data_IF_434126867748
#
_entry.id   IF_434126867748
#
_cell.length_a   1.000
_cell.length_b   1.000
_cell.length_c   1.000
_cell.angle_alpha   90.00
_cell.angle_beta   90.00
_cell.angle_gamma   90.00
#
_symmetry.space_group_name_H-M   'P 1'
#
loop_
_entity.id
_entity.type
_entity.pdbx_description
1 polymer ?
#
# COMPACT_ATOMS: atom_id res chain seq x y z
N UNK A 1 -17.24 -11.73 8.88
CA UNK A 1 -17.82 -11.86 7.26
C UNK A 1 -17.36 -13.13 7.11
N UNK A 2 -18.14 -14.16 6.66
CA UNK A 2 -17.99 -15.48 5.57
C UNK A 2 -17.62 -14.79 4.41
N UNK A 3 -15.91 -15.39 3.96
CA UNK A 3 -15.81 -15.31 2.50
C UNK A 3 -15.21 -16.75 2.74
N UNK A 4 -14.37 -16.87 0.94
CA UNK A 4 -14.63 -17.98 0.44
C UNK A 4 -12.90 -17.36 0.00
N UNK A 5 -12.36 -18.86 -0.19
CA UNK A 5 -11.06 -18.46 -0.76
C UNK A 5 -10.74 -18.15 -1.91
N UNK A 6 -11.45 -18.12 -3.00
CA UNK A 6 -11.52 -17.74 -4.38
C UNK A 6 -12.39 -15.61 -3.93
N UNK A 7 -12.66 -15.53 -3.08
CA UNK A 7 -13.54 -14.32 -2.84
C UNK A 7 -12.18 -13.33 -1.86
N UNK A 8 -11.40 -14.20 -1.21
CA UNK A 8 -9.82 -13.40 -1.00
C UNK A 8 -9.35 -13.34 -2.04
N UNK A 9 -8.95 -14.01 -2.85
CA UNK A 9 -8.14 -13.40 -4.03
C UNK A 9 -9.12 -11.90 -4.28
N UNK A 10 -10.12 -11.87 -4.61
CA UNK A 10 -10.99 -10.65 -5.45
C UNK A 10 -10.40 -9.62 -4.26
N UNK A 11 -11.28 -9.68 -3.24
CA UNK A 11 -10.49 -8.89 -2.56
C UNK A 11 -8.94 -8.40 -2.06
N UNK A 12 -8.07 -8.90 -1.93
CA UNK A 12 -6.58 -8.68 -2.62
C UNK A 12 -6.53 -8.37 -3.44
N UNK A 13 -6.38 -8.59 -4.70
CA UNK A 13 -6.97 -8.08 -6.50
C UNK A 13 -7.23 -6.44 -5.97
N UNK A 14 -8.56 -6.23 -5.41
CA UNK A 14 -8.92 -5.46 -5.36
C UNK A 14 -8.48 -4.11 -4.57
N UNK A 15 -8.00 -5.00 -3.37
CA UNK A 15 -7.09 -3.81 -2.02
C UNK A 15 -6.02 -3.32 -2.76
N UNK A 16 -5.01 -3.94 -3.87
CA UNK A 16 -3.63 -3.73 -4.70
C UNK A 16 -4.31 -2.18 -5.58
N UNK A 17 -5.35 -2.59 -5.75
CA UNK A 17 -5.75 -1.81 -7.00
C UNK A 17 -6.12 -0.47 -6.69
N UNK A 18 -7.10 -0.07 -5.19
CA UNK A 18 -7.37 0.82 -4.54
C UNK A 18 -6.19 1.89 -3.95
N UNK A 19 -4.93 0.27 -3.50
CA UNK A 19 -4.21 1.24 -2.90
C UNK A 19 -3.23 2.09 -4.44
N UNK A 20 -2.91 1.02 -5.09
CA UNK A 20 -2.39 2.07 -6.61
C UNK A 20 -3.00 3.33 -6.68
N UNK A 21 -4.33 3.08 -7.25
CA UNK A 21 -4.94 4.69 -7.67
C UNK A 21 -4.67 5.54 -6.38
N UNK A 22 -5.10 5.18 -5.11
CA UNK A 22 -4.82 6.11 -3.88
C UNK A 22 -3.13 6.96 -4.17
N UNK A 23 -2.21 6.32 -3.82
CA UNK A 23 -0.72 6.78 -4.12
C UNK A 23 -0.64 7.57 -5.21
N UNK A 24 -1.01 7.17 -6.68
CA UNK A 24 -1.45 7.67 -7.54
C UNK A 24 -2.08 9.36 -7.60
N UNK A 25 -3.36 8.98 -6.99
CA UNK A 25 -3.43 10.63 -6.50
C UNK A 25 -3.06 11.13 -5.96
N UNK A 26 -2.78 10.65 -4.45
CA UNK A 26 -1.86 11.50 -3.16
C UNK A 26 -0.81 11.95 -4.35
N UNK A 27 -0.06 11.50 -4.84
CA UNK A 27 1.60 11.86 -5.59
C UNK A 27 0.57 12.94 -6.76
N UNK A 28 -0.60 13.20 -7.07
CA UNK A 28 -0.77 14.10 -8.15
C UNK A 28 -1.50 15.41 -6.98
N UNK A 29 -1.27 14.94 -5.78
CA UNK A 29 -1.51 16.57 -4.69
C UNK A 29 -0.47 16.91 -4.36
N UNK A 30 0.48 15.99 -4.23
CA UNK A 30 2.07 16.79 -3.42
C UNK A 30 2.70 17.68 -4.62
N UNK A 31 3.10 18.59 -3.51
CA UNK A 31 3.52 19.59 -4.47
C UNK A 31 5.40 19.53 -4.60
N UNK A 32 5.92 18.57 -3.38
CA UNK A 32 7.26 17.87 -3.16
C UNK A 32 7.54 16.97 -4.20
N UNK A 33 8.43 16.89 -5.54
CA UNK A 33 8.87 15.80 -6.18
C UNK A 33 9.16 14.81 -5.33
N UNK A 34 9.85 14.86 -4.20
CA UNK A 34 10.28 13.73 -3.83
C UNK A 34 8.98 12.89 -2.88
N UNK A 35 8.12 13.32 -2.55
CA UNK A 35 7.03 12.72 -2.26
C UNK A 35 6.19 12.21 -3.31
N UNK A 36 6.25 12.69 -4.21
CA UNK A 36 5.40 12.28 -5.24
C UNK A 36 6.40 10.75 -5.61
N UNK A 37 7.64 10.86 -6.17
CA UNK A 37 8.47 9.98 -6.61
C UNK A 37 8.47 8.90 -5.62
N UNK A 38 8.19 9.34 -4.36
CA UNK A 38 8.41 7.79 -3.04
C UNK A 38 6.60 7.15 -3.61
N UNK A 39 5.30 8.10 -3.89
CA UNK A 39 4.07 7.80 -3.93
C UNK A 39 3.67 6.71 -5.21
N UNK A 40 4.74 7.00 -6.05
CA UNK A 40 4.48 6.66 -7.21
C UNK A 40 5.39 5.31 -7.03
N UNK A 41 6.38 5.57 -6.65
CA UNK A 41 7.06 4.27 -5.98
C UNK A 41 6.20 3.18 -5.42
N UNK A 42 5.61 3.36 -4.28
CA UNK A 42 4.43 2.59 -4.04
C UNK A 42 3.65 1.98 -4.86
N UNK A 43 2.81 3.05 -5.62
CA UNK A 43 2.07 2.74 -6.51
C UNK A 43 2.13 1.82 -7.75
N UNK A 44 3.51 1.60 -7.84
CA UNK A 44 4.39 0.47 -8.95
C UNK A 44 4.36 -0.75 -8.01
N UNK A 45 4.33 -0.49 -6.70
CA UNK A 45 5.10 -2.06 -6.21
C UNK A 45 3.37 -2.98 -5.84
N UNK A 46 2.49 -1.92 -5.53
CA UNK A 46 1.17 -2.50 -5.22
C UNK A 46 0.53 -2.83 -6.63
N UNK A 47 0.80 -2.71 -8.02
CA UNK A 47 0.35 -3.34 -9.07
C UNK A 47 1.07 -4.59 -9.06
N UNK A 48 2.98 -4.62 -8.99
CA UNK A 48 3.20 -6.01 -9.07
C UNK A 48 2.51 -6.74 -7.77
N UNK A 49 2.27 -6.16 -6.33
CA UNK A 49 1.67 -6.98 -5.82
C UNK A 49 0.19 -8.03 -6.29
N UNK A 50 -0.83 -7.26 -6.88
CA UNK A 50 -1.71 -7.18 -7.51
C UNK A 50 -1.30 -8.36 -8.52
N UNK A 51 -0.54 -8.10 -9.77
CA UNK A 51 -0.03 -9.16 -10.55
C UNK A 51 0.23 -10.63 -9.97
N UNK A 52 0.78 -10.50 -8.97
CA UNK A 52 0.99 -11.55 -8.05
C UNK A 52 0.03 -12.33 -7.84
N UNK A 53 -0.89 -11.59 -7.09
CA UNK A 53 -2.37 -12.40 -6.20
C UNK A 53 -2.93 -12.87 -7.60
N UNK A 54 -3.05 -12.45 -8.79
CA UNK A 54 -4.08 -12.78 -9.69
C UNK A 54 -3.11 -13.94 -10.56
N UNK A 55 -2.01 -14.32 -10.52
CA UNK A 55 -1.16 -15.67 -10.65
C UNK A 55 -1.56 -16.45 -9.96
N UNK A 56 -1.65 -16.58 -8.48
CA UNK A 56 -2.27 -17.50 -7.68
C UNK A 56 -3.40 -17.75 -7.51
N UNK A 57 -4.33 -16.66 -8.39
CA UNK A 57 -5.85 -16.92 -7.77
C UNK A 57 -6.19 -17.89 -9.55
N UNK A 58 -5.30 -18.00 -10.70
CA UNK A 58 -5.53 -18.60 -11.47
C UNK A 58 -5.02 -20.23 -11.56
N UNK A 59 -3.69 -20.48 -10.59
CA UNK A 59 -3.20 -21.47 -9.82
C UNK A 59 -3.98 -22.12 -9.08
N UNK A 60 -4.59 -21.35 -8.34
CA UNK A 60 -5.73 -21.87 -7.42
C UNK A 60 -7.10 -22.66 -8.11
N UNK A 61 -7.04 -21.91 -9.24
CA UNK A 61 -8.69 -22.09 -10.01
C UNK A 61 -7.82 -23.47 -10.66
N UNK A 62 -7.07 -23.59 -11.19
CA UNK A 62 -6.36 -24.26 -12.03
C UNK A 62 -6.37 -25.59 -11.35
N UNK A 63 -5.74 -25.92 -10.06
CA UNK A 63 -5.56 -26.98 -9.25
C UNK A 63 -6.72 -27.81 -8.20
N UNK A 64 -8.48 -27.20 -8.86
CA UNK A 64 -9.45 -27.94 -8.43
C UNK A 64 -9.64 -26.80 -7.01
N UNK A 65 -9.09 -25.79 -6.46
CA UNK A 65 -9.46 -25.34 -5.11
C UNK A 65 -10.85 -25.57 -4.59
N UNK A 66 -11.17 -25.91 -3.80
CA UNK A 66 -12.24 -25.82 -3.06
C UNK A 66 -12.45 -24.63 -2.12
N UNK A 67 -14.21 -23.55 -2.22
CA UNK A 67 -13.79 -22.73 -1.92
C UNK A 67 -14.40 -23.17 -0.82
N UNK A 68 -13.61 -22.80 0.59
CA UNK A 68 -14.22 -23.09 2.14
C UNK A 68 -14.67 -21.41 2.56
N UNK A 69 -15.59 -21.48 3.29
CA UNK A 69 -16.06 -20.27 3.71
C UNK A 69 -15.12 -19.86 5.31
N UNK A 70 -14.48 -18.75 5.21
CA UNK A 70 -14.18 -18.35 6.26
C UNK A 70 -14.59 -16.80 7.03
N UNK A 71 -14.16 -17.04 8.19
CA UNK A 71 -15.03 -15.56 9.03
C UNK A 71 -13.47 -14.85 9.19
N UNK A 72 -13.63 -13.38 9.16
CA UNK A 72 -12.66 -12.68 8.63
C UNK A 72 -12.73 -11.68 9.44
N UNK A 73 -11.56 -11.20 10.79
CA UNK A 73 -12.36 -9.97 11.49
C UNK A 73 -11.80 -8.45 10.79
N UNK A 74 -10.59 -9.00 10.16
CA UNK A 74 -9.76 -7.84 9.16
C UNK A 74 -10.74 -6.83 8.43
N UNK A 75 -11.41 -7.26 8.24
CA UNK A 75 -12.17 -6.68 7.14
C UNK A 75 -12.92 -5.25 7.23
N UNK A 76 -13.76 -5.86 8.87
CA UNK A 76 -14.15 -4.42 9.53
C UNK A 76 -12.81 -3.07 9.03
N UNK A 77 -11.77 -3.09 9.58
CA UNK A 77 -10.67 -1.97 9.59
C UNK A 77 -10.17 -2.08 8.40
N UNK A 78 -10.12 -2.86 7.29
CA UNK A 78 -9.76 -2.33 5.86
C UNK A 78 -10.85 -1.56 5.29
N UNK A 79 -11.96 -1.77 5.55
CA UNK A 79 -13.27 -0.83 5.17
C UNK A 79 -13.31 0.25 5.53
N UNK A 80 -12.89 1.12 6.74
CA UNK A 80 -12.59 2.39 7.63
C UNK A 80 -10.97 2.40 6.92
N UNK A 81 -10.23 2.19 6.29
CA UNK A 81 -9.29 2.86 5.78
C UNK A 81 -9.24 2.90 4.47
N UNK A 82 -10.38 2.01 3.72
CA UNK A 82 -10.28 2.49 2.24
C UNK A 82 -11.60 3.36 2.17
N UNK A 83 -12.30 3.86 3.30
CA UNK A 83 -13.26 4.63 3.40
C UNK A 83 -12.11 5.92 3.63
N UNK A 84 -11.48 6.30 4.71
CA UNK A 84 -10.57 7.27 5.05
C UNK A 84 -9.70 7.69 3.49
N UNK A 85 -8.88 6.45 2.78
CA UNK A 85 -8.50 7.43 1.69
C UNK A 85 -9.19 7.43 0.54
N UNK A 86 -10.18 7.02 0.61
CA UNK A 86 -11.25 7.94 -0.92
C UNK A 86 -11.88 9.57 -0.07
N UNK A 87 -11.92 9.64 1.30
CA UNK A 87 -12.08 11.48 1.68
C UNK A 87 -11.21 11.88 1.40
N UNK A 88 -9.60 10.94 2.18
CA UNK A 88 -9.15 11.95 1.59
C UNK A 88 -8.34 12.18 0.11
N UNK A 89 -8.72 11.85 -0.46
CA UNK A 89 -8.50 11.88 -2.13
C UNK A 89 -9.49 13.05 -2.36
N UNK A 90 -10.57 13.34 -2.12
CA UNK A 90 -11.61 14.48 -2.37
C UNK A 90 -11.36 15.93 -1.95
N UNK A 91 -10.56 15.83 -1.03
CA UNK A 91 -9.87 17.09 0.13
C UNK A 91 -8.42 17.82 -1.38
N UNK A 92 -9.58 19.16 -1.41
CA UNK A 92 -8.92 20.48 -2.53
C UNK A 92 -6.86 20.54 -1.94
N UNK A 93 -7.16 20.18 -0.48
CA UNK A 93 -5.72 20.53 -0.27
C UNK A 93 -5.63 19.75 1.56
N UNK A 94 -4.42 18.60 0.92
CA UNK A 94 -4.31 17.73 2.31
C UNK A 94 -2.85 17.90 2.43
N UNK A 95 -2.76 17.82 3.54
CA UNK A 95 -1.74 18.05 4.16
C UNK A 95 -0.50 16.51 4.15
N UNK A 96 0.65 17.42 4.45
CA UNK A 96 1.85 16.01 4.63
C UNK A 96 1.81 14.97 5.96
N UNK A 97 0.83 15.61 6.99
CA UNK A 97 0.49 14.31 7.80
C UNK A 97 -0.39 13.38 7.79
N UNK A 98 -1.09 14.02 7.31
CA UNK A 98 -2.56 12.97 6.56
C UNK A 98 -2.32 12.21 5.62
N UNK A 99 -1.41 12.62 5.15
CA UNK A 99 -1.29 11.68 3.41
C UNK A 99 -0.20 10.88 4.01
N UNK A 100 1.21 10.44 4.91
CA UNK A 100 1.71 9.93 5.44
C UNK A 100 0.78 8.87 6.62
N UNK A 101 0.25 9.82 7.33
CA UNK A 101 -0.77 8.45 8.33
C UNK A 101 -1.72 7.79 7.59
N UNK A 102 -2.26 8.32 6.62
CA UNK A 102 -3.52 7.42 5.80
C UNK A 102 -2.55 6.16 5.02
N UNK A 103 -1.46 6.83 4.67
CA UNK A 103 -0.70 5.68 3.63
C UNK A 103 0.05 5.11 4.36
N UNK A 104 0.84 5.17 6.02
CA UNK A 104 1.18 4.28 6.93
C UNK A 104 -0.16 3.17 7.29
N UNK A 105 -1.16 3.92 7.57
CA UNK A 105 -2.54 2.47 8.53
C UNK A 105 -2.59 2.02 7.37
N UNK A 106 -2.84 2.35 5.90
CA UNK A 106 -3.37 1.46 4.95
C UNK A 106 -2.16 0.16 4.72
N UNK A 107 -0.81 0.73 4.96
CA UNK A 107 0.37 -0.65 5.07
C UNK A 107 -0.31 -1.59 6.05
N UNK A 108 -0.12 -1.00 7.36
CA UNK A 108 -0.66 -1.92 8.15
C UNK A 108 -1.69 -2.54 8.41
N UNK A 109 -2.76 -2.28 7.63
CA UNK A 109 -4.39 -3.18 7.23
C UNK A 109 -4.10 -4.47 6.40
N UNK A 110 -2.81 -3.80 5.16
CA UNK A 110 -3.04 -4.57 4.26
C UNK A 110 -1.85 -5.52 4.60
N UNK A 111 -0.92 -5.94 6.02
CA UNK A 111 -0.32 -6.45 6.39
C UNK A 111 -0.95 -7.23 6.80
N UNK A 112 -2.16 -7.02 7.69
CA UNK A 112 -2.64 -7.74 8.35
C UNK A 112 -3.72 -8.56 7.80
N UNK A 113 -4.27 -8.28 7.14
CA UNK A 113 -5.43 -8.76 5.81
C UNK A 113 -4.15 -9.76 5.63
N UNK A 114 -2.83 -10.15 4.53
CA UNK A 114 -1.81 -10.88 4.14
C UNK A 114 -1.61 -12.19 5.21
N UNK A 115 -1.78 -11.74 6.87
CA UNK A 115 -1.27 -12.43 7.37
C UNK A 115 -2.61 -13.05 7.94
N UNK A 116 -3.93 -12.79 8.16
CA UNK A 116 -4.80 -13.23 8.05
C UNK A 116 -5.20 -14.28 7.13
N UNK A 117 -4.95 -14.33 5.61
CA UNK A 117 -5.27 -14.82 4.71
C UNK A 117 -4.57 -15.88 4.34
N UNK A 118 -3.25 -15.85 4.94
CA UNK A 118 -2.04 -16.73 5.53
C UNK A 118 -2.72 -17.99 5.96
N UNK A 119 -3.69 -17.55 7.06
CA UNK A 119 -4.00 -19.04 7.98
C UNK A 119 -4.68 -19.95 7.92
N UNK A 120 -5.94 -19.29 6.53
CA UNK A 120 -6.99 -19.96 5.78
C UNK A 120 -6.71 -20.16 4.89
N UNK A 121 -5.53 -20.02 3.68
CA UNK A 121 -4.55 -21.08 2.85
C UNK A 121 -4.83 -22.35 2.75
N UNK A 122 -5.32 -23.08 1.96
CA UNK A 122 -5.37 -24.27 2.20
C UNK A 122 -4.01 -25.06 1.78
N UNK A 123 -3.11 -24.37 0.94
CA UNK A 123 -1.76 -25.09 0.25
C UNK A 123 -0.47 -24.19 0.86
N UNK A 124 0.35 -25.15 0.87
CA UNK A 124 1.68 -24.16 1.64
C UNK A 124 2.41 -23.01 0.81
N UNK A 125 2.04 -23.28 -0.89
CA UNK A 125 2.15 -22.24 -1.23
C UNK A 125 1.89 -20.99 -1.59
N UNK A 126 0.50 -21.24 -1.36
CA UNK A 126 -0.29 -19.94 -1.27
C UNK A 126 -0.47 -18.95 0.09
N UNK A 127 -0.18 -19.84 0.94
CA UNK A 127 0.20 -19.46 2.48
C UNK A 127 1.68 -18.51 2.25
N UNK A 128 2.81 -19.00 2.02
CA UNK A 128 3.89 -18.67 1.85
C UNK A 128 3.93 -17.30 1.52
N UNK A 129 3.23 -17.38 0.30
CA UNK A 129 2.94 -16.38 -0.64
C UNK A 129 2.30 -14.87 0.08
N UNK A 130 1.18 -14.86 0.71
CA UNK A 130 0.45 -14.53 1.70
C UNK A 130 1.41 -13.61 2.51
N UNK A 131 2.29 -14.27 3.64
CA UNK A 131 3.48 -14.08 4.41
C UNK A 131 4.25 -13.37 3.77
N UNK A 132 4.93 -13.52 2.29
CA UNK A 132 5.92 -12.87 1.88
C UNK A 132 5.03 -11.36 1.24
N UNK A 133 3.49 -11.20 1.00
CA UNK A 133 3.09 -10.55 0.55
C UNK A 133 3.23 -9.71 2.15
N UNK A 134 2.83 -10.25 3.24
CA UNK A 134 2.56 -8.89 4.23
C UNK A 134 3.89 -8.74 4.88
N UNK A 135 4.85 -9.47 4.67
CA UNK A 135 6.22 -8.60 4.77
C UNK A 135 6.89 -7.67 3.94
N UNK A 136 6.28 -7.32 2.62
CA UNK A 136 6.83 -6.23 1.65
C UNK A 136 5.57 -4.81 2.35
N UNK A 137 4.33 -5.54 2.79
CA UNK A 137 3.47 -4.50 3.26
C UNK A 137 4.55 -3.33 4.61
N UNK A 138 4.67 -4.66 5.37
CA UNK A 138 5.39 -4.12 6.51
C UNK A 138 6.79 -3.84 5.96
N UNK A 139 7.50 -3.90 5.15
CA UNK A 139 8.37 -3.40 4.34
C UNK A 139 8.29 -1.31 3.85
N UNK A 140 7.43 -1.59 3.14
CA UNK A 140 6.15 0.03 2.87
C UNK A 140 5.59 1.25 4.04
N UNK A 141 5.44 0.41 4.48
CA UNK A 141 4.87 0.89 6.13
C UNK A 141 6.37 1.38 6.47
N UNK A 142 7.54 0.86 6.78
CA UNK A 142 8.80 1.29 7.30
C UNK A 142 9.35 2.06 6.59
N UNK A 143 9.33 2.04 5.20
CA UNK A 143 9.68 3.14 4.22
C UNK A 143 9.21 4.17 4.40
N UNK A 144 7.80 4.78 4.50
CA UNK A 144 6.71 5.89 4.51
C UNK A 144 7.65 6.25 5.74
N UNK A 145 7.54 5.22 7.49
CA UNK A 145 7.93 6.09 8.73
C UNK A 145 9.01 6.47 8.49
N UNK A 146 10.30 6.04 7.60
CA UNK A 146 11.25 6.85 8.12
C UNK A 146 11.43 7.92 6.99
N UNK A 147 10.76 8.14 6.07
CA UNK A 147 10.65 9.54 5.51
C UNK A 147 9.92 10.18 6.30
N UNK A 148 8.65 9.62 6.49
CA UNK A 148 8.09 10.83 7.23
C UNK A 148 8.80 11.48 8.81
N UNK A 149 9.43 10.11 9.54
CA UNK A 149 10.41 11.04 10.55
C UNK A 149 11.70 11.84 10.01
N UNK A 150 12.07 11.57 9.02
CA UNK A 150 12.90 12.44 8.59
C UNK A 150 12.33 13.99 8.14
N UNK A 151 11.15 14.02 7.09
CA UNK A 151 10.57 15.43 6.75
C UNK A 151 10.20 16.12 8.20
N UNK A 152 9.63 15.82 9.51
CA UNK A 152 9.35 15.67 10.74
C UNK A 152 10.78 16.72 11.09
N UNK A 153 11.68 16.08 11.36
CA UNK A 153 13.13 15.83 11.63
C UNK A 153 13.75 17.47 10.90
N UNK A 154 13.72 17.38 9.42
CA UNK A 154 13.93 18.61 8.61
C UNK A 154 12.77 18.92 7.49
N UNK A 155 12.13 19.56 8.43
CA UNK A 155 11.07 20.46 7.45
C UNK A 155 11.69 21.15 6.72
N UNK A 156 12.84 21.87 6.77
CA UNK A 156 13.87 22.80 5.72
C UNK A 156 14.06 22.34 4.55
N UNK A 157 14.40 21.31 4.24
CA UNK A 157 14.40 20.55 3.64
C UNK A 157 13.46 19.92 2.22
N UNK A 158 12.40 20.44 2.62
CA UNK A 158 11.24 19.71 2.10
C UNK A 158 10.40 21.04 1.56
N UNK A 159 10.29 21.87 1.76
CA UNK A 159 10.42 23.71 1.01
C UNK A 159 11.04 23.33 -0.59
N UNK A 160 10.21 23.48 -1.46
CA UNK A 160 10.30 23.41 -2.65
C UNK A 160 11.20 23.90 -2.96
N UNK A 161 11.96 25.46 -2.61
CA UNK A 161 12.92 25.98 -3.38
C UNK A 161 14.01 26.37 -2.54
N UNK A 162 14.16 25.53 -1.55
CA UNK A 162 15.68 25.45 -0.79
C UNK A 162 15.83 23.99 -1.25
N UNK A 163 15.03 22.80 -1.92
CA UNK A 163 15.65 21.51 -2.95
C UNK A 163 16.20 21.56 -4.11
N UNK A 164 15.30 22.46 -4.56
CA UNK A 164 15.47 22.87 -6.02
C UNK A 164 16.76 23.64 -5.76
N UNK A 165 17.19 24.06 -4.66
CA UNK A 165 18.24 25.25 -4.72
C UNK A 165 19.54 24.77 -4.35
N UNK A 166 19.41 23.22 -3.67
CA UNK A 166 20.32 22.10 -2.96
C UNK A 166 20.98 21.46 -4.35
N UNK A 167 19.99 20.99 -5.21
CA UNK A 167 19.97 19.73 -6.45
C UNK A 167 20.95 20.90 -7.45
N UNK A 168 20.29 22.16 -7.45
CA UNK A 168 21.32 23.08 -8.22
C UNK A 168 22.70 23.08 -8.08
N UNK A 169 22.86 23.64 -6.85
CA UNK A 169 24.16 23.60 -6.47
C UNK A 169 25.20 22.61 -6.15
N UNK A 170 24.56 21.14 -6.46
CA UNK A 170 25.07 20.00 -6.06
C UNK A 170 25.72 20.16 -7.70
N UNK A 171 24.37 19.99 -9.11
CA UNK A 171 24.48 19.74 -10.13
C UNK A 171 26.02 20.67 -11.17
N UNK A 172 25.82 21.78 -10.28
CA UNK A 172 27.21 22.53 -10.50
C UNK A 172 28.66 22.21 -10.30
N UNK A 173 28.46 21.69 -9.47
CA UNK A 173 29.98 21.13 -9.06
C UNK A 173 30.67 19.23 -9.41
N UNK A 174 30.18 18.97 -10.23
CA UNK A 174 30.19 18.03 -11.50
C UNK A 174 30.81 17.97 -13.07
#
# INVERSE_FOLDING_TARGET
>A
MEVTEKEIFEIAVNSEIRAKEAYEKLASMTKSDIIRDELLFLAKEEDKHREIIEKMAERFAAEGGESKKIEMEVMGEFKVIAEKMAEAIKKPDINLDEIYEIAMQAELVSEKLYKELAKYASNEKTKLLLEMLADMERNHYNILKKQYDYIMRYPELYKEELYDQLMKDINFNF
#
